data_IF_204971650859
#
_entry.id   IF_204971650859
#
_cell.length_a   1.000
_cell.length_b   1.000
_cell.length_c   1.000
_cell.angle_alpha   90.00
_cell.angle_beta   90.00
_cell.angle_gamma   90.00
#
_symmetry.space_group_name_H-M   'P 1'
#
loop_
_entity.id
_entity.type
_entity.pdbx_description
1 polymer ?
#
# COMPACT_ATOMS: atom_id res chain seq x y z
N UNK A 1 -10.20 1.58 4.96
CA UNK A 1 -8.78 0.74 4.64
C UNK A 1 -7.75 0.34 4.99
N UNK A 2 -7.35 0.18 6.15
CA UNK A 2 -6.16 -0.40 6.91
C UNK A 2 -7.07 -2.06 7.02
N UNK A 3 -7.99 -1.69 7.54
CA UNK A 3 -9.18 -3.06 7.53
C UNK A 3 -9.26 -3.82 6.73
N UNK A 4 -9.77 -3.05 5.27
CA UNK A 4 -9.83 -3.69 4.21
C UNK A 4 -8.40 -4.46 3.80
N UNK A 5 -7.81 -3.65 3.53
CA UNK A 5 -6.34 -3.93 3.01
C UNK A 5 -5.79 -5.67 4.27
N UNK A 6 -5.76 -5.13 5.72
CA UNK A 6 -5.26 -6.48 6.36
C UNK A 6 -6.23 -7.64 6.39
N UNK A 7 -7.42 -7.89 5.60
CA UNK A 7 -8.36 -8.65 5.68
C UNK A 7 -8.10 -9.29 4.22
N UNK A 8 -7.46 -8.42 2.92
CA UNK A 8 -7.65 -9.24 1.29
C UNK A 8 -6.67 -9.95 1.70
N UNK A 9 -6.78 -10.74 0.35
CA UNK A 9 -6.11 -12.32 0.44
C UNK A 9 -4.95 -12.20 -0.70
N UNK A 10 -4.84 -10.98 -1.12
CA UNK A 10 -3.53 -10.63 -1.96
C UNK A 10 -2.82 -9.57 -1.53
N UNK A 11 -2.97 -9.17 -0.03
CA UNK A 11 -2.48 -8.68 0.92
C UNK A 11 -1.28 -9.59 2.08
N UNK A 12 -0.02 -9.60 1.79
CA UNK A 12 0.50 -9.88 2.72
C UNK A 12 0.70 -9.70 3.96
N UNK A 13 1.43 -8.52 4.33
CA UNK A 13 1.29 -7.34 5.27
C UNK A 13 0.94 -6.33 5.12
N UNK A 14 0.38 -5.65 6.36
CA UNK A 14 -0.16 -4.04 6.49
C UNK A 14 0.79 -3.54 7.61
N UNK A 15 1.14 -2.26 7.30
CA UNK A 15 1.92 -1.17 8.39
C UNK A 15 1.26 -0.27 8.82
N UNK A 16 0.41 0.23 9.68
CA UNK A 16 -0.57 1.13 9.94
C UNK A 16 -0.47 1.05 11.48
N UNK A 17 -0.58 2.23 11.90
CA UNK A 17 -0.57 1.95 13.50
C UNK A 17 -2.55 1.35 14.34
N UNK A 18 -3.20 1.27 13.14
CA UNK A 18 -4.20 1.06 13.47
C UNK A 18 -4.67 -0.63 12.84
N UNK A 19 -3.79 -1.54 12.12
CA UNK A 19 -3.48 -2.50 11.56
C UNK A 19 -3.83 -3.47 13.54
N UNK A 20 -4.04 -4.91 12.99
CA UNK A 20 -4.38 -5.45 13.61
C UNK A 20 -2.88 -5.95 14.89
N UNK A 21 -1.87 -5.72 14.11
CA UNK A 21 -0.71 -6.47 14.51
C UNK A 21 0.84 -5.34 14.37
N UNK A 22 -0.16 -4.22 14.63
CA UNK A 22 0.88 -3.05 14.19
C UNK A 22 1.77 -3.04 16.21
N UNK A 23 3.18 -3.26 16.10
CA UNK A 23 3.91 -3.50 17.03
C UNK A 23 3.57 -2.47 18.59
N UNK A 24 3.75 -1.24 17.75
CA UNK A 24 3.64 0.02 19.06
C UNK A 24 2.02 0.30 19.26
N UNK A 25 1.37 -0.53 18.98
CA UNK A 25 -0.62 -0.24 18.52
C UNK A 25 -1.44 0.72 20.22
N UNK A 26 -0.66 -0.26 21.23
CA UNK A 26 -0.58 0.78 22.22
C UNK A 26 -0.58 2.23 22.85
N UNK A 27 0.86 2.31 22.33
CA UNK A 27 1.33 3.62 21.89
C UNK A 27 0.72 4.56 21.13
N UNK A 28 0.68 3.99 20.16
CA UNK A 28 -0.55 5.02 18.99
C UNK A 28 -1.60 5.27 19.50
N UNK A 29 -2.54 4.62 20.16
CA UNK A 29 -3.37 4.91 20.68
C UNK A 29 -3.11 5.75 21.74
N UNK A 30 -2.60 5.94 22.34
CA UNK A 30 -2.36 6.69 23.29
C UNK A 30 -1.69 8.47 22.74
N UNK A 31 -0.84 8.31 22.06
CA UNK A 31 -0.03 9.25 21.37
C UNK A 31 -1.15 9.90 19.91
N UNK A 32 -1.60 9.41 19.71
CA UNK A 32 -2.72 9.83 18.60
C UNK A 32 -4.27 9.38 18.47
N UNK A 33 -4.82 10.14 19.91
CA UNK A 33 -6.03 9.56 19.75
C UNK A 33 -6.92 9.95 19.18
N UNK A 34 -6.75 11.16 18.29
CA UNK A 34 -8.04 11.36 17.01
C UNK A 34 -7.42 11.49 15.73
N UNK A 35 -6.59 10.24 15.79
CA UNK A 35 -6.65 9.87 14.23
C UNK A 35 -5.38 9.65 13.80
N UNK A 36 -4.59 8.37 13.10
CA UNK A 36 -3.20 7.68 13.52
C UNK A 36 -2.67 8.41 11.56
N UNK A 37 -3.72 9.04 11.15
CA UNK A 37 -2.84 9.54 9.54
C UNK A 37 -3.66 8.41 8.75
N UNK A 38 -2.72 9.24 7.57
CA UNK A 38 -3.53 8.76 5.91
C UNK A 38 -2.34 7.49 5.18
N UNK A 39 -1.18 7.76 5.80
CA UNK A 39 0.21 6.87 5.31
C UNK A 39 -0.15 5.39 5.59
N UNK A 40 -0.15 4.05 4.73
CA UNK A 40 -0.77 3.25 5.29
C UNK A 40 0.62 2.50 4.23
N UNK A 41 1.62 1.31 4.37
CA UNK A 41 2.68 0.62 4.00
C UNK A 41 1.91 -0.83 3.78
N UNK A 42 1.92 -1.24 2.69
CA UNK A 42 1.40 -2.60 2.65
C UNK A 42 2.43 -4.12 1.54
N UNK A 43 2.40 -4.92 1.78
CA UNK A 43 2.83 -6.36 0.65
C UNK A 43 2.28 -6.71 -0.13
N UNK A 44 1.69 -6.86 -0.84
CA UNK A 44 1.38 -7.15 -1.99
C UNK A 44 1.83 -8.79 -2.13
N UNK A 45 1.02 -9.49 -2.91
CA UNK A 45 1.31 -10.98 -2.68
C UNK A 45 2.13 -11.20 -3.97
N UNK A 46 3.05 -11.77 -4.55
CA UNK A 46 3.40 -11.74 -6.10
C UNK A 46 4.77 -10.77 -6.19
N UNK A 47 4.92 -9.99 -4.87
CA UNK A 47 6.43 -9.44 -5.38
C UNK A 47 6.22 -8.32 -6.15
N UNK A 48 7.67 -7.89 -6.97
CA UNK A 48 7.66 -6.72 -7.39
C UNK A 48 6.76 -7.17 -8.35
N UNK A 49 6.64 -7.82 -9.38
CA UNK A 49 5.74 -7.89 -10.71
C UNK A 49 4.58 -7.92 -10.27
N UNK A 50 4.17 -8.52 -8.88
CA UNK A 50 2.33 -8.33 -8.38
C UNK A 50 2.38 -6.60 -8.38
N UNK A 51 2.99 -5.61 -7.81
CA UNK A 51 3.48 -4.80 -7.19
C UNK A 51 3.37 -3.62 -8.57
N UNK A 52 4.27 -3.73 -9.91
CA UNK A 52 4.25 -3.38 -10.89
C UNK A 52 2.95 -3.44 -11.64
N UNK A 53 2.03 -4.70 -11.83
CA UNK A 53 0.88 -5.07 -12.43
C UNK A 53 -0.28 -4.08 -12.01
N UNK A 54 -0.31 -4.16 -10.61
CA UNK A 54 -1.68 -3.71 -9.71
C UNK A 54 -1.44 -2.12 -9.48
N UNK A 55 -0.29 -1.16 -9.69
CA UNK A 55 0.21 0.54 -9.91
C UNK A 55 -0.67 0.39 -10.93
N UNK A 56 -0.47 -0.38 -12.25
CA UNK A 56 -0.31 -0.40 -13.61
C UNK A 56 -2.48 -0.50 -13.68
N UNK A 57 -2.99 -1.09 -12.81
CA UNK A 57 -4.49 -1.21 -13.16
C UNK A 57 -5.05 -0.33 -11.74
N UNK A 58 -4.73 0.21 -11.34
CA UNK A 58 -5.73 1.18 -10.02
C UNK A 58 -5.53 2.60 -11.00
N UNK A 59 -7.01 3.10 -10.85
CA UNK A 59 -7.27 3.92 -12.21
C UNK A 59 -7.95 5.38 -10.78
N UNK A 60 -8.62 5.39 -9.92
CA UNK A 60 -8.76 6.33 -9.37
C UNK A 60 -7.60 7.14 -8.70
N UNK A 61 -6.72 5.77 -7.46
CA UNK A 61 -5.44 6.34 -7.11
C UNK A 61 -4.85 7.17 -8.09
N UNK A 62 -3.94 8.15 -7.49
CA UNK A 62 -3.08 8.68 -8.55
C UNK A 62 -1.76 8.14 -8.07
N UNK A 63 -0.65 7.67 -9.16
CA UNK A 63 0.92 6.76 -9.41
C UNK A 63 1.50 8.26 -9.07
N UNK A 64 1.81 8.69 -7.79
CA UNK A 64 2.86 9.82 -7.41
C UNK A 64 3.12 10.04 -6.29
N UNK A 65 4.58 10.51 -5.67
CA UNK A 65 4.43 10.40 -4.84
C UNK A 65 4.58 11.51 -3.70
N UNK A 66 3.50 11.99 -2.82
CA UNK A 66 3.62 13.11 -1.95
C UNK A 66 2.63 12.64 -0.41
N UNK A 67 2.71 13.39 0.53
CA UNK A 67 2.06 12.91 1.97
C UNK A 67 0.79 13.93 1.89
N UNK A 68 -0.06 14.11 1.85
CA UNK A 68 -1.44 14.30 2.63
C UNK A 68 -2.22 15.45 1.74
N UNK A 69 -2.14 14.68 0.48
CA UNK A 69 -2.61 15.57 -1.46
C UNK A 69 -4.13 14.70 -0.37
N UNK A 70 -4.91 16.14 -1.28
CA UNK A 70 -6.15 15.92 -1.21
C UNK A 70 -7.05 14.05 -1.86
N UNK A 71 -5.90 13.84 -3.18
CA UNK A 71 -5.90 12.48 -3.94
C UNK A 71 -5.52 11.49 -2.84
N UNK A 72 -6.20 10.16 -3.68
CA UNK A 72 -5.34 9.28 -3.14
C UNK A 72 -3.88 8.88 -3.89
N UNK A 73 -3.34 8.52 -3.68
CA UNK A 73 -1.50 8.28 -4.23
C UNK A 73 -0.91 7.16 -3.56
N UNK A 74 -0.67 6.48 -4.72
CA UNK A 74 0.13 5.46 -4.97
C UNK A 74 1.27 4.92 -4.88
N UNK A 75 2.37 4.44 -4.71
CA UNK A 75 3.38 3.96 -5.42
C UNK A 75 3.44 2.76 -4.90
N UNK A 76 4.87 2.00 -5.56
CA UNK A 76 5.14 1.16 -5.51
C UNK A 76 6.70 1.18 -5.85
N UNK A 77 7.33 1.68 -4.33
CA UNK A 77 9.28 1.84 -4.77
C UNK A 77 10.23 1.53 -5.64
N UNK A 78 9.93 -0.04 -5.65
CA UNK A 78 11.21 -0.66 -5.98
C UNK A 78 10.92 -1.13 -7.84
N UNK A 79 9.57 -0.53 -8.34
CA UNK A 79 9.54 -0.16 -9.55
C UNK A 79 9.31 1.69 -9.89
N UNK A 80 9.25 2.14 -9.32
CA UNK A 80 9.15 3.66 -9.54
C UNK A 80 10.40 4.44 -8.43
N UNK A 81 10.53 4.91 -7.64
CA UNK A 81 11.77 5.68 -7.36
C UNK A 81 12.76 4.94 -6.40
N UNK A 82 12.77 3.64 -6.61
CA UNK A 82 14.04 3.10 -6.22
C UNK A 82 14.12 1.71 -7.30
N UNK A 83 13.66 2.02 -8.48
CA UNK A 83 14.12 1.09 -9.78
C UNK A 83 15.59 0.71 -10.27
N UNK A 84 16.20 1.53 -9.70
CA UNK A 84 18.13 1.74 -9.95
C UNK A 84 18.74 0.47 -8.83
N UNK A 85 18.38 -0.04 -8.45
CA UNK A 85 18.13 -0.54 -6.90
C UNK A 85 18.18 -1.87 -6.94
N UNK A 86 19.25 -2.54 -6.68
CA UNK A 86 19.63 -4.03 -7.01
C UNK A 86 18.40 -4.24 -5.45
N UNK A 87 18.11 -6.15 -5.83
CA UNK A 87 17.37 -6.93 -4.80
C UNK A 87 18.21 -6.50 -3.08
N UNK A 88 19.25 -6.54 -3.33
CA UNK A 88 20.02 -6.37 -1.97
C UNK A 88 20.27 -5.29 -1.38
N UNK A 89 19.89 -4.16 -2.01
CA UNK A 89 20.32 -2.28 -1.76
C UNK A 89 18.72 -2.22 -1.23
N UNK A 90 17.71 -2.68 -2.05
CA UNK A 90 16.13 -2.25 -1.81
C UNK A 90 16.43 -3.44 0.00
N UNK A 91 16.42 -4.17 0.18
CA UNK A 91 16.10 -4.75 1.75
C UNK A 91 17.06 -4.63 2.72
N UNK A 92 18.50 -4.10 2.44
CA UNK A 92 19.15 -2.83 3.38
C UNK A 92 18.67 -1.57 3.84
N UNK A 93 17.78 -1.16 2.36
CA UNK A 93 16.88 0.35 2.87
C UNK A 93 15.94 -0.32 3.40
N UNK A 94 15.42 -1.31 3.61
CA UNK A 94 13.94 -1.43 4.49
C UNK A 94 12.66 -1.34 3.47
N UNK A 95 12.74 -1.54 2.09
CA UNK A 95 12.03 -1.37 0.89
C UNK A 95 11.71 -2.95 0.00
N UNK A 96 10.79 -3.65 1.18
CA UNK A 96 10.64 -5.15 0.37
C UNK A 96 9.84 -5.00 -1.20
N UNK A 97 10.79 -5.83 -1.81
CA UNK A 97 9.89 -5.64 -3.21
C UNK A 97 8.64 -5.81 -3.50
N UNK A 98 7.70 -6.41 -2.53
CA UNK A 98 6.33 -6.60 -2.41
C UNK A 98 5.43 -5.14 -1.62
N UNK A 99 6.52 -4.36 -1.53
CA UNK A 99 6.11 -2.66 -0.87
C UNK A 99 5.26 -1.63 -1.67
N UNK A 100 3.48 -1.72 -1.45
CA UNK A 100 3.22 -1.12 -1.49
C UNK A 100 2.81 0.45 -1.06
N UNK A 101 3.02 1.69 -1.16
CA UNK A 101 3.08 2.71 -0.07
C UNK A 101 1.81 3.81 -0.86
N UNK A 102 0.58 3.73 0.62
CA UNK A 102 -0.63 4.32 0.01
C UNK A 102 -0.80 5.35 1.00
N UNK A 103 -0.90 6.76 -0.01
CA UNK A 103 -1.54 7.83 0.82
C UNK A 103 -3.20 8.50 0.71
N UNK A 104 -4.12 7.67 1.93
CA UNK A 104 -5.17 8.15 1.05
C UNK A 104 -5.90 9.26 1.86
N UNK A 105 -6.57 9.58 0.30
CA UNK A 105 -6.84 11.29 0.22
C UNK A 105 -8.56 10.78 0.30
N UNK A 106 -9.21 12.16 0.09
CA UNK A 106 -10.99 12.35 0.12
C UNK A 106 -11.97 11.47 -0.38
N UNK A 107 -11.72 10.90 -1.30
CA UNK A 107 -12.64 9.87 -2.27
C UNK A 107 -13.37 9.11 -1.31
N UNK A 108 -14.58 8.81 -2.01
CA UNK A 108 -15.53 8.09 -1.39
C UNK A 108 -14.17 6.32 -1.43
N UNK A 109 -14.72 5.67 0.12
CA UNK A 109 -13.89 5.21 0.77
C UNK A 109 -14.58 3.80 0.01
N UNK A 110 -15.78 3.77 -0.73
CA UNK A 110 -16.26 2.30 -1.08
C UNK A 110 -15.31 2.61 -2.39
N UNK A 111 -15.72 3.70 -3.46
CA UNK A 111 -15.13 3.49 -4.23
C UNK A 111 -13.62 3.04 -5.11
N UNK A 112 -12.66 3.38 -3.56
CA UNK A 112 -11.30 3.33 -2.97
C UNK A 112 -11.27 1.82 -3.34
N UNK A 113 -12.06 0.89 -2.40
CA UNK A 113 -11.97 -0.19 -1.72
C UNK A 113 -12.21 -1.02 -3.51
N UNK A 114 -13.41 -0.42 -4.34
CA UNK A 114 -13.96 -0.77 -5.93
C UNK A 114 -12.55 -1.18 -6.08
N UNK A 115 -11.79 -0.11 -6.78
CA UNK A 115 -10.58 0.67 -7.51
C UNK A 115 -9.36 -0.50 -6.92
N UNK A 116 -9.03 -1.10 -5.78
CA UNK A 116 -8.03 -1.92 -5.60
C UNK A 116 -8.23 -3.25 -5.54
N UNK A 117 -9.86 -3.31 -5.21
CA UNK A 117 -10.45 -4.79 -5.86
C UNK A 117 -10.35 -4.96 -7.28
N UNK A 118 -10.22 -4.13 -7.92
CA UNK A 118 -10.08 -4.88 -9.55
C UNK A 118 -9.01 -4.70 -10.29
N UNK A 119 -7.94 -4.03 -9.03
CA UNK A 119 -6.76 -3.89 -9.39
C UNK A 119 -5.94 -5.52 -8.97
N UNK A 120 -6.32 -5.68 -8.03
CA UNK A 120 -6.19 -7.37 -7.27
C UNK A 120 -6.75 -8.64 -7.99
N UNK A 121 -7.22 -8.39 -8.76
CA UNK A 121 -8.18 -9.08 -9.57
C UNK A 121 -7.33 -8.91 -10.73
N UNK A 122 -7.04 -8.32 -11.32
CA UNK A 122 -6.52 -8.11 -12.31
C UNK A 122 -4.96 -8.79 -12.36
N UNK A 123 -4.67 -8.07 -11.26
CA UNK A 123 -2.96 -8.49 -10.76
C UNK A 123 -3.00 -10.42 -10.67
N UNK A 124 -3.60 -10.90 -10.01
CA UNK A 124 -3.91 -12.72 -9.75
C UNK A 124 -4.28 -12.79 -10.77
N UNK A 125 -4.76 -12.83 -12.24
CA UNK A 125 -4.69 -13.41 -13.33
C UNK A 125 -3.99 -13.18 -13.92
N UNK A 126 -3.16 -12.09 -14.23
CA UNK A 126 -2.11 -11.38 -15.00
C UNK A 126 -0.96 -12.85 -14.32
N UNK A 127 -0.96 -12.97 -13.16
CA UNK A 127 0.38 -13.54 -12.31
C UNK A 127 0.31 -15.41 -12.25
N UNK A 128 -1.19 -15.89 -12.72
CA UNK A 128 -1.53 -16.81 -12.87
C UNK A 128 -1.23 -17.68 -14.53
#
# INVERSE_FOLDING_TARGET
MVDFLSSHESVSWVSHPNAPDYPDKALADKLLPKGKGSMIAFGIEGGKKAGEVFLNNVRLASHLANVGDARTLVIHPASTTHSQMDEKTLTLAGIPQDLVRLSVGLEDIEDLKNDFNNAFRITKKTLE
#
